data_IF_628547384556
#
_entry.id   IF_628547384556
#
_cell.length_a   1.000
_cell.length_b   1.000
_cell.length_c   1.000
_cell.angle_alpha   90.00
_cell.angle_beta   90.00
_cell.angle_gamma   90.00
#
_symmetry.space_group_name_H-M   'P 1'
#
loop_
_entity.id
_entity.type
_entity.pdbx_description
1 polymer ?
#
# COMPACT_ATOMS: atom_id res chain seq x y z
N UNK A 1 31.70 7.18 51.72
CA UNK A 1 30.70 6.61 51.00
C UNK A 1 29.97 7.66 50.43
N UNK A 2 29.91 8.36 48.87
CA UNK A 2 29.46 9.55 48.70
C UNK A 2 28.33 8.99 47.40
N UNK A 3 26.88 9.00 48.01
CA UNK A 3 25.87 8.98 46.82
C UNK A 3 25.65 9.79 45.89
N UNK A 4 25.58 9.53 44.98
CA UNK A 4 25.30 10.25 43.58
C UNK A 4 23.90 10.30 43.44
N UNK A 5 23.44 11.08 43.45
CA UNK A 5 22.25 11.32 42.94
C UNK A 5 22.20 11.51 41.33
N UNK A 6 21.30 10.55 40.54
CA UNK A 6 21.12 11.19 39.26
C UNK A 6 20.18 11.38 38.80
N UNK A 7 19.86 13.02 38.49
CA UNK A 7 18.82 13.95 38.46
C UNK A 7 18.84 13.30 36.58
N UNK A 8 17.73 12.50 36.72
CA UNK A 8 17.34 12.37 35.36
C UNK A 8 16.11 13.77 35.21
N UNK A 9 16.85 14.73 34.26
CA UNK A 9 15.63 15.85 33.61
C UNK A 9 14.88 15.36 32.77
N UNK A 10 13.52 15.44 32.95
CA UNK A 10 12.36 14.55 32.02
C UNK A 10 12.23 16.31 31.34
N UNK A 11 12.93 16.49 29.91
CA UNK A 11 12.50 16.99 28.65
C UNK A 11 11.26 16.72 28.72
N UNK A 12 9.80 17.74 29.10
CA UNK A 12 8.84 17.79 28.75
C UNK A 12 9.24 18.78 27.58
N UNK A 13 9.12 18.24 26.48
CA UNK A 13 9.04 19.10 25.17
C UNK A 13 7.74 19.38 24.84
N UNK A 14 6.85 20.57 24.98
CA UNK A 14 5.72 21.14 24.62
C UNK A 14 5.42 20.26 23.37
N UNK A 15 4.08 19.29 23.64
CA UNK A 15 3.47 18.48 22.37
C UNK A 15 2.77 19.25 21.86
N UNK A 16 2.45 20.99 21.82
CA UNK A 16 1.35 21.77 21.36
C UNK A 16 1.92 22.65 19.97
N UNK A 17 1.22 21.58 19.01
CA UNK A 17 1.53 22.23 17.73
C UNK A 17 1.49 21.09 16.80
N UNK A 18 1.49 19.73 17.00
CA UNK A 18 1.72 18.92 15.63
C UNK A 18 0.91 18.88 15.07
N UNK A 19 0.68 19.18 13.77
CA UNK A 19 -0.28 18.96 12.64
C UNK A 19 -1.19 17.27 12.99
N UNK A 20 -2.72 17.40 12.87
CA UNK A 20 -3.88 15.72 13.01
C UNK A 20 -3.11 15.20 12.21
N UNK A 21 -2.20 15.32 11.07
CA UNK A 21 -1.50 15.15 9.73
C UNK A 21 -0.85 13.75 10.51
N UNK A 22 0.41 15.07 11.30
CA UNK A 22 1.22 14.06 11.91
C UNK A 22 1.40 12.95 12.72
N UNK A 23 0.26 13.20 13.80
CA UNK A 23 0.07 12.14 14.47
C UNK A 23 -0.76 10.65 13.68
N UNK A 24 -1.55 11.03 12.85
CA UNK A 24 -1.92 10.19 11.96
C UNK A 24 -1.00 9.22 11.67
N UNK A 25 0.20 9.64 11.13
CA UNK A 25 1.54 8.79 10.22
C UNK A 25 1.99 8.21 11.59
N UNK A 26 1.94 8.59 12.66
CA UNK A 26 3.04 8.47 13.64
C UNK A 26 1.86 6.87 14.61
N UNK A 27 0.30 7.40 14.17
CA UNK A 27 -0.34 6.21 15.00
C UNK A 27 0.00 5.08 13.92
N UNK A 28 -0.33 5.48 12.74
CA UNK A 28 -0.13 4.24 11.39
C UNK A 28 0.84 3.41 11.85
N UNK A 29 2.15 4.25 11.72
CA UNK A 29 3.30 3.91 12.22
C UNK A 29 3.64 2.57 13.14
N UNK A 30 2.73 3.18 14.50
CA UNK A 30 3.20 2.48 15.47
C UNK A 30 2.37 1.33 16.08
N UNK A 31 1.15 1.63 15.12
CA UNK A 31 -0.09 0.06 15.06
C UNK A 31 0.97 -0.97 13.82
N UNK A 32 1.34 -0.60 12.91
CA UNK A 32 1.73 -1.40 12.13
C UNK A 32 3.26 -2.56 12.27
N UNK A 33 4.26 -1.62 13.01
CA UNK A 33 5.24 -2.50 13.41
C UNK A 33 5.07 -3.11 14.24
N UNK A 34 3.90 -3.08 16.00
CA UNK A 34 3.24 -3.82 16.69
C UNK A 34 2.64 -5.18 16.23
N UNK A 35 1.88 -4.90 15.43
CA UNK A 35 1.20 -5.87 14.58
C UNK A 35 2.13 -6.77 13.61
N UNK A 36 3.01 -6.45 13.25
CA UNK A 36 3.51 -6.99 12.19
C UNK A 36 4.86 -7.87 13.39
N UNK A 37 5.45 -7.57 13.90
CA UNK A 37 5.83 -8.24 15.27
C UNK A 37 5.26 -9.43 15.82
N UNK A 38 4.14 -9.77 15.92
CA UNK A 38 3.33 -11.04 16.73
C UNK A 38 3.90 -11.86 15.61
N UNK A 39 4.44 -12.98 15.91
CA UNK A 39 4.41 -14.54 15.46
C UNK A 39 3.42 -15.30 15.20
N UNK A 40 2.43 -15.53 16.23
CA UNK A 40 1.28 -15.79 16.00
C UNK A 40 0.57 -15.43 14.92
N UNK A 41 0.75 -14.05 14.90
CA UNK A 41 -0.60 -13.50 13.95
C UNK A 41 0.35 -13.68 12.53
N UNK A 42 1.48 -13.33 12.69
CA UNK A 42 2.02 -13.43 11.24
C UNK A 42 1.76 -14.71 10.57
N UNK A 43 2.15 -15.83 11.07
CA UNK A 43 2.11 -17.43 10.79
C UNK A 43 0.44 -17.79 10.88
N UNK A 44 -0.48 -17.00 11.38
CA UNK A 44 -2.09 -17.07 10.91
C UNK A 44 -2.26 -16.30 9.76
N UNK A 45 -1.91 -15.38 9.32
CA UNK A 45 -1.96 -14.28 8.42
C UNK A 45 -1.32 -15.47 6.85
N UNK A 46 -0.59 -15.71 7.07
CA UNK A 46 0.49 -16.64 6.15
C UNK A 46 -0.20 -17.71 5.68
N UNK A 47 -0.85 -18.70 6.78
CA UNK A 47 -1.68 -19.70 6.15
C UNK A 47 -3.04 -19.33 5.37
N UNK A 48 -3.57 -18.20 5.86
CA UNK A 48 -4.82 -17.87 6.02
C UNK A 48 -4.71 -16.96 4.13
N UNK A 49 -3.79 -15.97 4.20
CA UNK A 49 -3.04 -16.09 2.39
C UNK A 49 -3.11 -17.62 1.69
N UNK A 50 -2.35 -17.87 2.40
CA UNK A 50 -1.93 -19.60 1.34
C UNK A 50 -3.16 -20.20 0.96
N UNK A 51 -4.00 -20.51 1.81
CA UNK A 51 -5.36 -20.88 1.87
C UNK A 51 -6.10 -20.21 0.59
N UNK A 52 -5.89 -19.17 0.25
CA UNK A 52 -6.34 -18.53 -1.39
C UNK A 52 -8.71 -18.10 -0.74
N UNK A 53 -8.84 -18.48 0.25
CA UNK A 53 -10.52 -18.32 1.02
C UNK A 53 -10.71 -16.84 0.32
N UNK A 54 -9.76 -15.87 0.12
CA UNK A 54 -10.16 -14.84 0.22
C UNK A 54 -10.29 -14.07 -1.70
N UNK A 55 -10.04 -15.08 -2.17
CA UNK A 55 -9.77 -14.86 -3.87
C UNK A 55 -11.10 -14.72 -4.29
N UNK A 56 -12.86 -15.30 -3.68
CA UNK A 56 -13.65 -15.10 -4.28
C UNK A 56 -13.81 -15.62 -5.88
N UNK A 57 -13.27 -16.39 -6.35
CA UNK A 57 -13.02 -16.72 -7.89
C UNK A 57 -11.97 -16.18 -8.75
N UNK A 58 -11.18 -15.37 -7.65
CA UNK A 58 -9.82 -14.42 -8.91
C UNK A 58 -8.87 -15.14 -8.13
N UNK A 59 -8.44 -16.23 -9.97
CA UNK A 59 -7.41 -16.77 -10.27
C UNK A 59 -6.13 -16.47 -10.94
N UNK A 60 -6.20 -15.17 -11.42
CA UNK A 60 -5.75 -14.52 -12.69
C UNK A 60 -3.90 -14.12 -11.93
N UNK A 61 -4.15 -13.70 -10.63
CA UNK A 61 -3.03 -13.29 -10.13
C UNK A 61 -2.93 -13.60 -8.77
N UNK A 62 -1.70 -13.90 -8.28
CA UNK A 62 -1.33 -13.81 -6.87
C UNK A 62 -0.72 -12.68 -6.21
N UNK A 63 -1.15 -12.48 -4.91
CA UNK A 63 -0.07 -11.42 -4.66
C UNK A 63 1.21 -11.22 -4.08
N UNK A 64 1.58 -10.12 -4.54
CA UNK A 64 3.01 -10.58 -4.67
C UNK A 64 3.72 -10.64 -3.25
N UNK A 65 5.38 -11.01 -3.32
CA UNK A 65 5.88 -11.17 -2.18
C UNK A 65 6.18 -9.94 -1.08
N UNK A 66 5.78 -9.01 -1.44
CA UNK A 66 5.94 -7.98 -0.76
C UNK A 66 5.12 -7.46 -0.17
N UNK A 67 3.95 -7.86 -0.61
CA UNK A 67 2.31 -8.01 0.25
C UNK A 67 2.52 -8.03 1.80
N UNK A 68 2.04 -7.57 2.49
CA UNK A 68 2.05 -7.49 3.92
C UNK A 68 1.09 -8.35 4.43
N UNK A 69 1.21 -9.74 4.24
CA UNK A 69 -0.01 -10.76 4.43
C UNK A 69 -0.62 -10.70 5.95
N UNK A 70 0.01 -9.80 6.93
CA UNK A 70 -1.25 -9.31 8.21
C UNK A 70 -1.75 -8.34 8.24
N UNK A 71 -1.29 -7.35 7.26
CA UNK A 71 -2.00 -5.94 7.35
C UNK A 71 -3.13 -6.84 6.28
N UNK A 72 -3.02 -7.46 5.07
CA UNK A 72 -4.20 -7.93 4.02
C UNK A 72 -5.08 -8.71 5.05
N UNK A 73 -4.83 -10.03 5.80
CA UNK A 73 -5.28 -10.78 6.58
C UNK A 73 -6.26 -9.80 7.58
N UNK A 74 -5.62 -9.03 8.43
CA UNK A 74 -6.79 -7.84 9.36
C UNK A 74 -7.41 -7.34 8.63
N UNK A 75 -7.53 -6.38 7.58
CA UNK A 75 -7.77 -5.76 6.50
C UNK A 75 -8.89 -6.43 6.37
N UNK A 76 -9.10 -7.63 5.57
CA UNK A 76 -9.87 -8.66 5.43
C UNK A 76 -11.14 -8.76 6.37
N UNK A 77 -10.84 -8.99 7.40
CA UNK A 77 -11.49 -9.51 8.70
C UNK A 77 -12.11 -8.41 9.03
N UNK A 78 -11.54 -7.10 9.15
CA UNK A 78 -12.57 -5.54 9.78
C UNK A 78 -13.22 -5.21 8.56
N UNK A 79 -13.11 -5.45 7.58
CA UNK A 79 -14.39 -5.08 6.29
C UNK A 79 -14.52 -6.12 5.21
N UNK A 80 -14.44 -7.45 5.81
CA UNK A 80 -14.45 -8.84 4.21
C UNK A 80 -15.50 -8.12 3.02
N UNK A 81 -16.78 -7.44 3.41
CA UNK A 81 -17.51 -7.65 2.23
C UNK A 81 -16.99 -6.19 1.52
N UNK A 82 -16.35 -5.34 1.25
CA UNK A 82 -15.51 -4.72 0.62
C UNK A 82 -14.58 -5.76 -0.20
N UNK A 83 -13.53 -6.37 0.46
CA UNK A 83 -12.62 -7.20 -0.19
C UNK A 83 -13.72 -8.25 -0.57
N UNK A 84 -14.45 -9.04 -0.30
CA UNK A 84 -15.33 -9.80 -1.22
C UNK A 84 -15.88 -9.44 -2.75
N UNK A 85 -16.49 -8.07 -2.58
CA UNK A 85 -16.71 -7.50 -3.82
C UNK A 85 -15.79 -7.11 -4.78
N UNK A 86 -14.38 -6.57 -4.24
CA UNK A 86 -13.08 -6.84 -5.10
C UNK A 86 -12.63 -7.72 -5.61
N UNK A 87 -12.92 -8.57 -4.99
CA UNK A 87 -12.10 -10.08 -5.96
C UNK A 87 -13.31 -10.67 -7.19
N UNK A 88 -14.37 -10.95 -6.32
CA UNK A 88 -15.30 -11.22 -7.03
C UNK A 88 -15.79 -10.35 -8.22
N UNK A 89 -15.88 -8.81 -8.33
CA UNK A 89 -15.88 -8.23 -9.86
C UNK A 89 -14.12 -8.49 -10.33
N UNK A 90 -13.22 -8.71 -9.88
CA UNK A 90 -11.90 -8.72 -10.64
C UNK A 90 -12.19 -10.31 -11.22
N UNK A 91 -13.04 -11.25 -10.59
CA UNK A 91 -12.71 -12.70 -11.35
C UNK A 91 -13.96 -12.88 -12.36
N UNK A 92 -14.91 -12.03 -12.32
CA UNK A 92 -16.29 -12.04 -13.18
C UNK A 92 -15.63 -11.07 -14.17
N UNK A 93 -14.77 -9.60 -13.95
CA UNK A 93 -14.68 -8.69 -15.38
C UNK A 93 -13.58 -9.06 -16.11
N UNK A 94 -13.47 -8.91 -17.18
CA UNK A 94 -12.61 -8.63 -18.66
C UNK A 94 -12.01 -7.51 -18.44
N UNK A 95 -10.55 -7.00 -17.61
CA UNK A 95 -9.86 -5.67 -17.60
C UNK A 95 -9.40 -5.63 -18.71
N UNK A 96 -8.99 -6.49 -19.52
CA UNK A 96 -8.50 -5.74 -20.82
C UNK A 96 -9.56 -5.30 -21.82
N UNK A 97 -10.38 -5.81 -21.67
CA UNK A 97 -11.60 -5.01 -22.74
C UNK A 97 -12.36 -3.65 -21.82
N UNK A 98 -12.41 -3.45 -20.36
CA UNK A 98 -13.10 -2.61 -19.22
C UNK A 98 -12.47 -1.16 -20.21
N UNK A 99 -13.24 -0.36 -20.58
CA UNK A 99 -12.66 1.02 -20.88
C UNK A 99 -12.16 1.82 -19.97
N UNK A 100 -10.95 2.73 -20.38
CA UNK A 100 -10.38 3.61 -19.67
C UNK A 100 -10.90 4.34 -18.82
N UNK A 101 -10.80 4.74 -17.54
CA UNK A 101 -11.69 5.60 -16.65
C UNK A 101 -12.10 5.13 -15.39
N UNK A 102 -12.54 6.12 -14.99
CA UNK A 102 -12.87 5.02 -13.63
C UNK A 102 -14.67 4.71 -13.33
N UNK A 103 -15.03 3.40 -13.02
CA UNK A 103 -15.96 2.85 -12.83
C UNK A 103 -16.37 2.26 -11.43
N UNK A 104 -17.78 2.37 -11.52
CA UNK A 104 -18.28 1.56 -9.83
C UNK A 104 -18.23 0.40 -9.87
N UNK A 105 -17.97 -0.36 -9.13
CA UNK A 105 -17.66 -1.63 -8.53
C UNK A 105 -19.48 -1.75 -7.88
N UNK A 106 -20.12 -2.79 -8.72
CA UNK A 106 -21.42 -2.87 -8.04
C UNK A 106 -21.89 -3.45 -6.59
N UNK A 107 -22.62 -2.96 -6.03
CA UNK A 107 -23.33 -3.04 -5.00
C UNK A 107 -22.08 -2.59 -3.99
N UNK A 108 -21.06 -1.87 -4.12
CA UNK A 108 -20.42 -1.44 -3.26
C UNK A 108 -20.04 0.14 -3.40
N UNK A 109 -19.09 0.47 -2.15
CA UNK A 109 -18.49 1.82 -2.32
C UNK A 109 -17.09 2.02 -2.77
N UNK A 110 -16.74 0.96 -3.58
CA UNK A 110 -15.55 0.54 -4.15
C UNK A 110 -15.72 1.00 -5.78
N UNK A 111 -14.70 1.90 -6.37
CA UNK A 111 -14.09 2.09 -7.51
C UNK A 111 -12.95 1.60 -8.14
N UNK A 112 -13.27 1.21 -9.61
CA UNK A 112 -11.86 0.28 -10.41
C UNK A 112 -11.54 1.78 -11.09
N UNK A 113 -9.66 2.22 -11.28
CA UNK A 113 -9.71 2.81 -12.21
C UNK A 113 -8.84 2.64 -13.02
N UNK A 114 -9.46 2.64 -14.36
CA UNK A 114 -8.40 1.48 -15.25
C UNK A 114 -7.84 2.84 -16.13
N UNK A 115 -6.53 2.52 -16.77
CA UNK A 115 -5.71 3.29 -17.57
C UNK A 115 -4.54 2.35 -18.55
N UNK A 116 -4.14 3.29 -19.43
CA UNK A 116 -3.70 2.55 -20.10
C UNK A 116 -2.65 3.71 -20.18
N UNK A 117 -1.21 3.33 -19.58
CA UNK A 117 -0.38 4.35 -19.76
C UNK A 117 1.01 4.15 -19.45
N UNK A 118 1.96 4.63 -19.29
CA UNK A 118 3.66 3.72 -19.58
C UNK A 118 5.03 3.76 -18.48
N UNK A 119 5.25 3.28 -17.98
CA UNK A 119 6.35 3.52 -17.04
C UNK A 119 7.31 4.31 -17.48
N UNK A 120 7.66 5.35 -17.03
CA UNK A 120 8.75 6.64 -17.27
C UNK A 120 10.37 6.51 -16.33
N UNK A 121 11.08 7.82 -16.14
CA UNK A 121 12.41 7.79 -15.84
C UNK A 121 11.88 8.01 -14.50
N UNK A 122 12.71 7.46 -13.17
CA UNK A 122 12.33 7.29 -12.45
C UNK A 122 12.11 8.99 -11.34
N UNK A 123 12.96 9.56 -12.11
CA UNK A 123 12.93 11.37 -11.58
C UNK A 123 11.95 12.35 -11.62
N UNK A 124 10.78 11.38 -13.06
CA UNK A 124 9.69 12.27 -13.37
C UNK A 124 8.42 11.38 -12.83
N UNK A 125 8.79 10.43 -11.70
CA UNK A 125 7.76 9.85 -10.82
C UNK A 125 7.38 10.50 -9.66
N UNK A 126 6.41 10.91 -8.85
CA UNK A 126 6.15 11.30 -7.60
C UNK A 126 6.13 9.87 -6.85
N UNK A 127 6.62 10.12 -5.61
CA UNK A 127 6.33 9.26 -4.49
C UNK A 127 5.30 9.88 -3.53
N UNK A 128 4.22 8.72 -2.77
CA UNK A 128 2.79 8.60 -2.55
C UNK A 128 3.18 7.55 -1.63
N UNK A 129 2.17 8.17 -0.27
CA UNK A 129 1.43 6.93 0.59
C UNK A 129 0.02 7.23 1.06
N UNK A 130 -0.53 7.05 1.88
CA UNK A 130 -2.19 6.87 1.63
C UNK A 130 -2.49 7.05 3.30
N UNK A 131 -3.57 7.78 3.86
CA UNK A 131 -4.24 7.31 4.98
C UNK A 131 -5.44 6.58 5.46
N UNK A 132 -6.08 7.21 4.56
CA UNK A 132 -7.48 6.73 4.05
C UNK A 132 -7.73 5.22 3.48
N UNK A 133 -7.05 5.39 2.62
CA UNK A 133 -7.48 4.71 1.42
C UNK A 133 -5.76 3.71 1.21
N UNK A 134 -6.17 2.02 1.10
CA UNK A 134 -5.81 1.01 0.40
C UNK A 134 -5.59 1.02 -1.08
N UNK A 135 -4.30 1.13 -1.56
CA UNK A 135 -3.86 0.53 -3.14
C UNK A 135 -4.07 -0.65 -3.58
N UNK A 136 -5.12 -1.18 -3.96
CA UNK A 136 -5.42 -2.29 -4.59
C UNK A 136 -4.76 -2.08 -6.36
N UNK A 137 -3.32 -2.48 -6.55
CA UNK A 137 -2.92 -2.37 -7.96
C UNK A 137 -2.78 -3.60 -8.32
N UNK A 138 -2.97 -3.57 -9.70
CA UNK A 138 -3.06 -5.03 -10.89
C UNK A 138 -2.61 -4.64 -12.60
N UNK A 139 -1.41 -4.57 -12.39
CA UNK A 139 -0.92 -4.43 -14.23
C UNK A 139 -1.33 -5.50 -14.70
N UNK A 140 -2.40 -5.15 -15.63
CA UNK A 140 -3.33 -6.25 -16.54
C UNK A 140 -2.30 -6.49 -17.78
N UNK A 141 -2.10 -5.75 -18.32
CA UNK A 141 -0.85 -5.87 -19.30
C UNK A 141 0.36 -5.25 -19.08
N UNK A 142 1.22 -5.61 -19.57
CA UNK A 142 3.02 -5.38 -19.85
C UNK A 142 3.67 -5.24 -18.28
N UNK A 143 4.61 -4.74 -18.15
CA UNK A 143 5.11 -5.10 -16.89
C UNK A 143 5.39 -3.52 -16.04
N UNK A 144 4.68 -3.52 -15.17
CA UNK A 144 4.75 -2.20 -13.80
C UNK A 144 5.92 -2.42 -12.90
N UNK A 145 6.48 -1.48 -12.52
CA UNK A 145 7.97 -1.52 -11.71
C UNK A 145 7.42 -0.09 -10.64
N UNK A 146 7.55 -0.76 -9.75
CA UNK A 146 7.24 0.25 -8.54
C UNK A 146 8.40 0.21 -7.60
N UNK A 147 8.66 1.32 -7.07
CA UNK A 147 9.58 1.59 -5.74
C UNK A 147 9.02 1.83 -4.67
N UNK A 148 9.68 0.90 -3.30
CA UNK A 148 9.06 1.19 -2.03
C UNK A 148 10.16 1.93 -1.37
N UNK A 149 9.72 2.96 -0.74
CA UNK A 149 11.08 4.07 -0.05
C UNK A 149 11.31 3.99 1.17
N UNK A 150 12.33 3.89 1.95
CA UNK A 150 12.55 3.64 2.59
C UNK A 150 11.92 4.84 4.10
N UNK A 151 11.09 4.35 4.91
CA UNK A 151 10.94 4.98 6.06
C UNK A 151 12.45 5.89 6.91
N UNK A 152 13.16 5.07 7.28
CA UNK A 152 14.35 5.66 7.81
C UNK A 152 14.69 6.84 7.27
N UNK A 153 15.54 6.89 6.10
CA UNK A 153 15.46 7.60 5.01
C UNK A 153 14.82 9.08 4.52
N UNK A 154 13.70 9.02 4.55
CA UNK A 154 12.46 9.65 3.98
C UNK A 154 11.90 10.08 4.97
N UNK A 155 11.43 11.54 4.18
CA UNK A 155 10.97 12.51 4.92
C UNK A 155 9.61 13.13 4.19
N UNK A 156 8.58 13.49 4.51
CA UNK A 156 6.95 14.43 3.82
C UNK A 156 7.47 15.90 3.51
N UNK A 157 7.38 15.72 2.64
CA UNK A 157 7.57 17.17 1.51
C UNK A 157 6.34 17.76 1.00
N UNK A 158 5.01 17.35 1.72
CA UNK A 158 4.51 18.26 1.39
C UNK A 158 3.08 17.74 2.70
N UNK A 159 1.92 18.37 2.82
CA UNK A 159 1.09 17.87 3.60
C UNK A 159 -0.06 17.30 2.84
N UNK A 160 -1.06 16.22 3.44
CA UNK A 160 -2.00 15.28 2.95
C UNK A 160 -3.37 16.06 1.74
N UNK A 161 -3.08 15.89 0.51
CA UNK A 161 -4.00 16.41 -0.38
C UNK A 161 -5.13 15.49 -1.01
N UNK A 162 -6.10 14.98 -0.54
CA UNK A 162 -6.85 14.98 0.34
C UNK A 162 -6.58 13.59 1.38
N UNK A 163 -5.69 12.82 0.82
CA UNK A 163 -5.23 11.22 1.14
C UNK A 163 -3.96 11.03 0.94
N UNK A 164 -3.19 11.46 0.21
CA UNK A 164 -1.97 11.69 -0.61
C UNK A 164 -1.24 12.29 -0.19
N UNK A 165 0.39 12.25 0.30
CA UNK A 165 1.40 12.78 0.83
C UNK A 165 2.38 12.48 0.08
N UNK A 166 3.42 12.92 -0.34
CA UNK A 166 4.72 12.73 -0.94
C UNK A 166 5.98 13.12 0.05
N UNK A 167 7.21 12.25 -0.59
CA UNK A 167 8.37 12.04 0.30
C UNK A 167 9.28 12.96 -0.56
N UNK A 168 10.60 12.98 0.20
CA UNK A 168 11.87 13.33 -0.33
C UNK A 168 12.28 11.49 0.34
N UNK A 169 13.23 11.07 -0.59
CA UNK A 169 13.48 9.83 -0.61
C UNK A 169 14.78 9.46 -0.76
N UNK A 170 15.18 8.36 -0.52
CA UNK A 170 16.77 8.02 -1.30
C UNK A 170 16.86 6.90 -1.89
N UNK A 171 17.45 7.05 -3.10
CA UNK A 171 17.31 6.41 -4.45
C UNK A 171 17.96 5.55 -4.24
N UNK A 172 18.75 5.02 -3.81
CA UNK A 172 20.07 3.78 -3.34
C UNK A 172 19.42 2.86 -2.41
N UNK A 173 18.29 3.67 -1.57
CA UNK A 173 17.55 2.84 -0.32
C UNK A 173 16.06 2.46 -0.91
N UNK A 174 15.90 2.48 -2.28
CA UNK A 174 14.52 2.45 -2.47
C UNK A 174 14.42 0.77 -3.07
N UNK A 175 13.11 -0.09 -2.69
CA UNK A 175 13.28 -1.55 -3.63
C UNK A 175 12.39 -1.19 -4.76
N UNK A 176 12.85 -1.48 -5.67
CA UNK A 176 12.49 -2.13 -6.78
C UNK A 176 11.54 -3.20 -7.48
N UNK A 177 10.75 -3.47 -7.50
CA UNK A 177 9.58 -4.97 -7.62
C UNK A 177 8.82 -4.54 -9.17
N UNK A 178 8.78 -5.62 -9.77
CA UNK A 178 7.93 -5.63 -11.17
C UNK A 178 6.99 -6.23 -10.90
N UNK A 179 5.43 -5.77 -11.09
CA UNK A 179 4.28 -6.25 -11.14
C UNK A 179 3.81 -6.74 -12.69
N UNK A 180 3.47 -7.50 -12.84
CA UNK A 180 3.41 -8.44 -14.06
C UNK A 180 1.73 -8.96 -13.89
N UNK A 181 1.51 -9.54 -15.30
CA UNK A 181 -0.18 -9.78 -15.29
C UNK A 181 -0.87 -11.10 -13.93
N UNK A 182 0.24 -11.50 -14.00
CA UNK A 182 0.18 -12.88 -12.58
C UNK A 182 0.30 -12.89 -11.31
N UNK A 183 0.74 -11.23 -10.72
CA UNK A 183 1.20 -10.66 -10.19
C UNK A 183 0.16 -8.77 -9.37
N UNK A 184 -0.55 -9.62 -8.01
CA UNK A 184 -1.11 -7.78 -8.07
C UNK A 184 -0.18 -7.61 -6.71
N UNK A 185 -0.51 -5.80 -6.68
CA UNK A 185 0.23 -5.16 -5.42
C UNK A 185 -0.81 -4.87 -4.56
N UNK A 186 -0.61 -4.74 -3.07
CA UNK A 186 -1.97 -4.18 -1.74
C UNK A 186 -0.67 -3.09 -1.38
N UNK A 187 -0.93 -1.69 -1.41
CA UNK A 187 -0.09 -0.92 -0.90
C UNK A 187 -1.09 -0.07 0.44
N UNK A 188 -0.54 -0.42 1.60
CA UNK A 188 -1.27 -0.22 2.86
C UNK A 188 -0.46 1.18 3.09
N UNK A 189 -1.49 1.98 4.17
CA UNK A 189 -1.29 3.29 4.74
C UNK A 189 0.49 3.56 4.74
N UNK A 190 0.84 2.16 5.67
CA UNK A 190 2.44 2.20 5.90
C UNK A 190 3.28 1.83 4.50
N UNK A 191 2.89 1.63 3.52
CA UNK A 191 3.91 1.44 2.16
C UNK A 191 3.87 2.81 1.59
N UNK A 192 4.91 3.42 1.67
CA UNK A 192 5.28 4.58 0.72
C UNK A 192 5.90 3.64 -0.43
N UNK A 193 5.63 4.57 -1.63
CA UNK A 193 5.71 3.93 -2.81
C UNK A 193 5.84 5.10 -3.96
N UNK A 194 6.53 4.38 -4.90
CA UNK A 194 6.82 4.79 -6.58
C UNK A 194 5.68 4.09 -7.48
N UNK A 195 4.60 4.67 -8.86
CA UNK A 195 4.42 4.26 -9.47
C UNK A 195 4.98 3.70 -10.58
N UNK A 196 4.73 3.10 -11.91
CA UNK A 196 5.05 3.43 -12.96
C UNK A 196 6.68 4.04 -13.33
N UNK A 197 7.77 3.25 -12.80
CA UNK A 197 9.19 3.54 -13.31
C UNK A 197 9.34 2.98 -13.94
N UNK A 198 10.21 3.09 -15.04
CA UNK A 198 10.72 2.05 -15.92
C UNK A 198 11.53 1.16 -15.85
N UNK A 199 11.48 -0.47 -16.45
CA UNK A 199 12.04 -1.83 -16.09
C UNK A 199 12.89 -1.57 -16.96
N UNK A 200 12.88 -3.00 -16.68
CA UNK A 200 14.26 -3.44 -18.07
C UNK A 200 13.73 -4.10 -18.92
N UNK A 201 12.25 -4.03 -19.43
CA UNK A 201 11.70 -4.69 -20.29
C UNK A 201 11.73 -3.41 -21.77
N UNK A 202 11.93 -3.95 -23.38
CA UNK A 202 12.12 -3.23 -23.80
C UNK A 202 10.31 -2.52 -24.25
N UNK A 203 9.55 -3.24 -23.59
CA UNK A 203 7.97 -2.18 -23.86
C UNK A 203 7.52 -1.39 -22.44
N UNK A 204 7.29 -0.24 -22.49
CA UNK A 204 7.23 0.77 -20.61
C UNK A 204 6.04 0.66 -21.26
N UNK A 205 4.41 0.30 -22.04
CA UNK A 205 3.22 0.35 -22.20
C UNK A 205 2.78 -0.66 -21.05
N UNK A 206 2.08 -0.17 -20.53
CA UNK A 206 1.24 -0.89 -19.65
C UNK A 206 -0.13 -0.32 -18.78
N UNK A 207 -1.53 -1.75 -18.97
CA UNK A 207 -2.51 -1.25 -19.03
C UNK A 207 -2.47 -1.95 -17.55
N UNK A 208 -2.98 -0.83 -16.05
CA UNK A 208 -3.39 -0.96 -15.03
C UNK A 208 -4.74 -0.87 -14.41
N UNK A 209 -4.91 -1.49 -13.50
CA UNK A 209 -6.57 -1.42 -12.39
C UNK A 209 -5.83 -1.00 -11.05
N UNK A 210 -6.51 -0.09 -10.80
CA UNK A 210 -6.06 0.78 -9.71
C UNK A 210 -7.59 0.84 -8.72
N UNK A 211 -7.41 -0.40 -7.97
CA UNK A 211 -9.04 0.16 -6.92
C UNK A 211 -8.51 0.92 -5.02
N UNK A 212 -9.60 1.91 -4.84
CA UNK A 212 -8.74 2.49 -3.70
C UNK A 212 -9.81 1.53 -2.65
N UNK A 213 -9.57 1.11 -1.61
CA UNK A 213 -10.16 0.30 -0.71
C UNK A 213 -10.16 0.47 0.91
N UNK A 214 -10.74 1.08 1.72
CA UNK A 214 -10.69 2.10 2.89
C UNK A 214 -10.07 0.92 3.84
N UNK A 215 -9.38 1.68 4.24
CA UNK A 215 -8.30 1.40 5.65
C UNK A 215 -9.54 1.47 6.59
N UNK A 216 -9.35 0.45 7.49
CA UNK A 216 -10.28 0.43 8.59
C UNK A 216 -9.59 0.26 9.82
N UNK A 217 -9.71 1.65 10.68
CA UNK A 217 -8.77 1.20 12.34
C UNK A 217 -9.52 0.54 12.95
N UNK A 218 -8.75 0.24 14.09
CA UNK A 218 -9.07 -0.73 15.05
C UNK A 218 -10.27 -0.15 16.26
#
# INVERSE_FOLDING_TARGET
MRKIFLFATFLLASMAGMAKSDKVVMTTKAVYTNECNDRKLQKKAEKWLKKGEWRQGFFKADPHSSVNAVDFYLQYQRNPEQWKKLFEYLAKTDLLALPKGKHKIPDSDLTISVEDSENGPLEKRGTESHYKNIDFQYCVKGTERFGIIDHVTSTPNCKYKPDVIHYNYVKERTKFYDSTPDKFFIFFPGDWHIAKVNNDTDNQNIRVCVIKVRWVEE
#
